data_IF_995925025690
#
_entry.id   IF_995925025690
#
_cell.length_a   1.000
_cell.length_b   1.000
_cell.length_c   1.000
_cell.angle_alpha   90.00
_cell.angle_beta   90.00
_cell.angle_gamma   90.00
#
_symmetry.space_group_name_H-M   'P 1'
#
loop_
_entity.id
_entity.type
_entity.pdbx_description
1 polymer ?
#
# COMPACT_ATOMS: atom_id res chain seq x y z
N UNK A 1 -32.62 -25.19 31.54
CA UNK A 1 -33.94 -25.45 30.22
C UNK A 1 -33.25 -24.90 28.60
N UNK A 2 -33.12 -23.68 28.53
CA UNK A 2 -32.97 -22.85 27.60
C UNK A 2 -32.05 -22.51 27.11
N UNK A 3 -30.54 -22.63 28.13
CA UNK A 3 -29.27 -23.01 28.23
C UNK A 3 -29.34 -23.88 27.59
N UNK A 4 -29.70 -25.16 27.08
CA UNK A 4 -29.84 -26.50 26.37
C UNK A 4 -29.98 -26.27 25.16
N UNK A 5 -31.18 -26.09 25.10
CA UNK A 5 -32.15 -25.65 23.58
C UNK A 5 -30.83 -24.70 22.56
N UNK A 6 -30.80 -23.58 23.30
CA UNK A 6 -29.74 -22.85 22.68
C UNK A 6 -28.39 -23.93 22.34
N UNK A 7 -27.43 -24.52 23.25
CA UNK A 7 -26.47 -24.96 22.21
C UNK A 7 -26.84 -26.32 21.67
N UNK A 8 -27.92 -26.62 21.49
CA UNK A 8 -28.54 -27.51 20.64
C UNK A 8 -28.45 -26.80 19.68
N UNK A 9 -29.28 -25.73 19.27
CA UNK A 9 -29.30 -24.87 18.32
C UNK A 9 -27.95 -23.86 17.53
N UNK A 10 -27.06 -23.92 18.54
CA UNK A 10 -25.69 -23.16 18.17
C UNK A 10 -25.05 -24.02 16.84
N UNK A 11 -25.00 -25.37 17.78
CA UNK A 11 -24.39 -26.70 17.03
C UNK A 11 -25.54 -26.75 15.71
N UNK A 12 -26.36 -26.46 15.63
CA UNK A 12 -27.12 -26.96 14.15
C UNK A 12 -26.69 -25.69 13.52
N UNK A 13 -26.32 -24.10 13.51
CA UNK A 13 -25.82 -23.40 13.24
C UNK A 13 -24.44 -23.69 12.76
N UNK A 14 -23.80 -24.01 13.55
CA UNK A 14 -22.00 -24.31 12.89
C UNK A 14 -22.31 -25.41 11.82
N UNK A 15 -23.33 -26.30 12.32
CA UNK A 15 -23.48 -27.38 11.19
C UNK A 15 -23.53 -26.92 9.72
N UNK A 16 -25.40 -26.32 9.86
CA UNK A 16 -25.65 -25.27 8.44
C UNK A 16 -24.53 -24.47 7.76
N UNK A 17 -23.97 -23.72 8.57
CA UNK A 17 -22.82 -22.61 7.73
C UNK A 17 -21.48 -23.56 7.38
N UNK A 18 -21.01 -24.92 7.61
CA UNK A 18 -20.05 -25.63 7.48
C UNK A 18 -20.80 -26.07 6.10
N UNK A 19 -21.71 -27.01 6.12
CA UNK A 19 -22.27 -27.15 4.95
C UNK A 19 -22.67 -26.05 3.72
N UNK A 20 -22.70 -24.95 4.14
CA UNK A 20 -23.23 -23.64 3.26
C UNK A 20 -21.38 -23.30 2.48
N UNK A 21 -20.92 -23.63 3.23
CA UNK A 21 -19.33 -23.37 3.24
C UNK A 21 -18.95 -24.48 2.07
N UNK A 22 -19.15 -25.89 2.43
CA UNK A 22 -19.03 -26.91 1.41
C UNK A 22 -19.20 -26.24 -0.24
N UNK A 23 -20.77 -26.51 0.00
CA UNK A 23 -21.19 -25.88 -1.70
C UNK A 23 -20.85 -24.49 -2.18
N UNK A 24 -20.22 -23.57 -1.23
CA UNK A 24 -20.08 -22.50 -1.99
C UNK A 24 -18.37 -22.72 -2.58
N UNK A 25 -17.49 -23.54 -1.72
CA UNK A 25 -16.11 -24.14 -2.35
C UNK A 25 -16.40 -25.22 -3.74
N UNK A 26 -17.47 -25.60 -3.92
CA UNK A 26 -18.37 -26.18 -4.88
C UNK A 26 -17.91 -25.52 -5.70
N UNK A 27 -19.33 -24.29 -5.90
CA UNK A 27 -19.30 -23.31 -6.80
C UNK A 27 -18.11 -22.85 -7.13
N UNK A 28 -17.16 -22.74 -6.51
CA UNK A 28 -15.75 -21.90 -6.53
C UNK A 28 -14.93 -22.71 -7.81
N UNK A 29 -14.78 -24.32 -7.31
CA UNK A 29 -13.92 -24.84 -8.61
C UNK A 29 -14.84 -24.71 -9.55
N UNK A 30 -15.71 -24.25 -9.66
CA UNK A 30 -16.95 -24.52 -11.13
C UNK A 30 -16.46 -23.60 -11.89
N UNK A 31 -16.73 -21.99 -11.20
CA UNK A 31 -16.26 -20.96 -11.50
C UNK A 31 -15.06 -20.64 -11.73
N UNK A 32 -13.70 -21.26 -11.32
CA UNK A 32 -12.13 -21.64 -11.54
C UNK A 32 -12.39 -22.57 -12.97
N UNK A 33 -12.91 -23.63 -13.32
CA UNK A 33 -12.79 -23.93 -14.30
C UNK A 33 -13.75 -23.13 -15.97
N UNK A 34 -14.29 -22.46 -15.61
CA UNK A 34 -14.79 -21.49 -16.40
C UNK A 34 -14.14 -19.96 -16.55
N UNK A 35 -13.53 -19.60 -15.55
CA UNK A 35 -12.92 -18.55 -15.47
C UNK A 35 -13.85 -17.59 -15.95
N UNK A 36 -15.33 -17.81 -14.86
CA UNK A 36 -16.39 -16.76 -14.30
C UNK A 36 -16.14 -15.74 -13.74
N UNK A 37 -16.68 -14.42 -13.24
CA UNK A 37 -16.75 -13.67 -12.31
C UNK A 37 -16.89 -14.05 -10.56
N UNK A 38 -16.50 -13.79 -9.64
CA UNK A 38 -16.54 -14.86 -8.56
C UNK A 38 -17.65 -13.77 -7.82
N UNK A 39 -17.60 -12.54 -8.17
CA UNK A 39 -18.63 -11.74 -7.28
C UNK A 39 -19.70 -11.13 -8.40
N UNK A 40 -20.83 -11.08 -7.64
CA UNK A 40 -22.24 -10.35 -7.91
C UNK A 40 -22.90 -9.91 -7.23
N UNK A 41 -22.57 -8.44 -7.05
CA UNK A 41 -23.70 -7.26 -6.36
C UNK A 41 -24.75 -7.81 -6.55
N UNK A 42 -25.41 -8.37 -7.68
CA UNK A 42 -27.13 -8.11 -8.05
C UNK A 42 -27.40 -9.67 -7.15
N UNK A 43 -26.69 -10.41 -7.05
CA UNK A 43 -26.96 -11.83 -6.63
C UNK A 43 -27.01 -11.45 -4.98
N UNK A 44 -25.90 -11.21 -4.15
CA UNK A 44 -25.96 -10.57 -2.58
C UNK A 44 -27.14 -9.89 -2.44
N UNK A 45 -28.07 -8.59 -3.44
CA UNK A 45 -29.00 -8.09 -3.12
C UNK A 45 -30.00 -9.17 -3.29
N UNK A 46 -30.15 -10.16 -4.07
CA UNK A 46 -31.44 -10.92 -4.53
C UNK A 46 -31.49 -11.54 -3.07
N UNK A 47 -30.97 -12.37 -2.79
CA UNK A 47 -30.38 -13.05 -1.27
C UNK A 47 -30.63 -12.39 0.08
N UNK A 48 -30.52 -11.13 0.02
CA UNK A 48 -30.78 -10.34 1.09
C UNK A 48 -32.11 -10.51 1.23
N UNK A 49 -32.91 -9.79 0.11
CA UNK A 49 -33.95 -9.51 -0.01
C UNK A 49 -35.15 -10.33 -0.27
N UNK A 50 -34.67 -11.47 -0.25
CA UNK A 50 -35.14 -12.92 0.10
C UNK A 50 -35.27 -13.29 1.35
N UNK A 51 -34.09 -13.04 2.08
CA UNK A 51 -33.91 -13.55 3.10
C UNK A 51 -34.82 -12.63 4.32
N UNK A 52 -34.73 -11.94 3.99
CA UNK A 52 -35.12 -10.49 4.68
C UNK A 52 -37.20 -10.75 4.61
N UNK A 53 -37.62 -11.23 3.62
CA UNK A 53 -39.40 -11.26 3.68
C UNK A 53 -39.24 -13.16 3.99
N UNK A 54 -38.22 -13.69 4.37
CA UNK A 54 -38.98 -15.21 5.14
C UNK A 54 -38.67 -14.65 6.79
N UNK A 55 -38.12 -13.43 7.23
CA UNK A 55 -37.87 -13.27 8.50
C UNK A 55 -39.02 -12.82 9.61
N UNK A 56 -39.65 -13.98 10.30
CA UNK A 56 -40.58 -13.78 11.02
C UNK A 56 -40.49 -13.13 12.45
N UNK A 57 -39.09 -13.06 12.89
CA UNK A 57 -38.35 -12.36 14.13
C UNK A 57 -38.29 -13.38 14.94
N UNK A 58 -37.48 -13.20 16.42
CA UNK A 58 -37.44 -11.64 16.67
C UNK A 58 -36.71 -11.05 16.71
N UNK A 59 -35.66 -10.91 15.71
CA UNK A 59 -34.39 -10.19 14.95
C UNK A 59 -35.07 -9.34 13.72
N UNK A 60 -34.83 -7.87 13.95
CA UNK A 60 -35.00 -7.05 12.84
C UNK A 60 -34.14 -7.29 11.55
N UNK A 61 -35.00 -6.93 10.89
CA UNK A 61 -34.24 -7.03 9.38
C UNK A 61 -33.34 -6.74 8.80
N UNK A 62 -32.76 -4.91 9.81
CA UNK A 62 -31.20 -4.60 9.83
C UNK A 62 -30.48 -5.60 10.33
N UNK A 63 -30.56 -6.20 11.75
CA UNK A 63 -29.59 -6.83 12.16
C UNK A 63 -29.46 -8.27 11.26
N UNK A 64 -30.69 -8.93 10.93
CA UNK A 64 -30.59 -10.29 10.11
C UNK A 64 -29.66 -9.93 8.95
N UNK A 65 -29.59 -8.85 8.47
CA UNK A 65 -29.14 -8.73 7.21
C UNK A 65 -27.70 -8.16 7.48
N UNK A 66 -27.00 -7.78 8.60
CA UNK A 66 -25.83 -7.70 8.70
C UNK A 66 -25.02 -9.21 9.26
N UNK A 67 -25.48 -10.11 9.88
CA UNK A 67 -25.20 -11.40 9.84
C UNK A 67 -24.92 -12.01 8.40
N UNK A 68 -26.23 -11.98 7.74
CA UNK A 68 -26.10 -12.94 6.64
C UNK A 68 -24.80 -11.88 5.77
N UNK A 69 -24.49 -11.04 5.82
CA UNK A 69 -23.64 -9.93 4.69
C UNK A 69 -22.24 -10.35 5.68
N UNK A 70 -22.01 -10.93 6.83
CA UNK A 70 -20.98 -11.41 7.28
C UNK A 70 -20.81 -12.43 7.00
N UNK A 71 -21.99 -13.94 6.84
CA UNK A 71 -21.52 -15.05 6.49
C UNK A 71 -21.53 -15.02 4.89
N UNK A 72 -21.61 -14.30 4.06
CA UNK A 72 -21.81 -14.35 3.15
C UNK A 72 -20.12 -13.86 2.34
N UNK A 73 -19.94 -12.74 3.09
CA UNK A 73 -18.01 -12.25 3.42
C UNK A 73 -17.07 -13.20 4.02
N UNK A 74 -17.49 -14.22 4.68
CA UNK A 74 -16.58 -15.53 5.14
C UNK A 74 -16.69 -16.03 4.01
N UNK A 75 -17.72 -16.61 3.34
CA UNK A 75 -17.61 -17.75 2.56
C UNK A 75 -17.07 -17.01 1.16
N UNK A 76 -16.85 -15.91 0.48
CA UNK A 76 -16.34 -15.37 -0.25
C UNK A 76 -14.87 -15.72 0.02
N UNK A 77 -14.29 -15.23 1.02
CA UNK A 77 -12.59 -15.54 1.73
C UNK A 77 -12.37 -16.99 1.70
N UNK A 78 -13.42 -18.14 1.65
CA UNK A 78 -13.30 -19.08 1.30
C UNK A 78 -13.08 -19.54 -0.10
N UNK A 79 -14.02 -19.11 -0.96
CA UNK A 79 -13.75 -19.02 -2.70
C UNK A 79 -12.21 -18.28 -3.47
N UNK A 80 -11.79 -17.37 -2.49
CA UNK A 80 -10.04 -16.73 -2.51
C UNK A 80 -9.79 -15.77 -1.56
N UNK A 81 -8.94 -16.08 -1.19
CA UNK A 81 -7.91 -15.65 0.28
C UNK A 81 -8.31 -13.76 -0.15
N UNK A 82 -9.24 -13.30 0.54
CA UNK A 82 -9.55 -12.06 1.06
C UNK A 82 -8.40 -10.97 0.86
N UNK A 83 -7.92 -10.31 -0.15
CA UNK A 83 -6.91 -9.39 -0.11
C UNK A 83 -7.92 -8.01 0.31
N UNK A 84 -7.13 -7.57 1.77
CA UNK A 84 -7.11 -6.44 2.30
C UNK A 84 -5.66 -5.75 1.98
N UNK A 85 -6.16 -4.14 2.07
CA UNK A 85 -4.97 -3.29 1.69
C UNK A 85 -5.22 -2.35 2.65
N UNK A 86 -4.01 -2.79 3.28
CA UNK A 86 -3.29 -1.70 4.17
C UNK A 86 -2.63 -0.47 4.07
N UNK A 87 -2.48 0.84 5.23
CA UNK A 87 -1.77 1.98 4.92
C UNK A 87 -0.25 1.21 5.55
N UNK A 88 0.62 1.60 4.63
CA UNK A 88 2.06 1.87 5.16
C UNK A 88 2.51 0.37 5.12
N UNK A 89 3.96 0.27 5.86
CA UNK A 89 4.53 -1.11 5.75
C UNK A 89 3.83 -2.16 6.90
N UNK A 90 4.17 -3.21 6.78
CA UNK A 90 3.89 -4.53 7.69
C UNK A 90 4.20 -3.50 9.14
N UNK A 91 3.01 -4.09 10.25
CA UNK A 91 3.41 -3.56 12.13
C UNK A 91 2.80 -2.34 12.13
N UNK A 92 2.72 -1.47 11.19
CA UNK A 92 2.15 -0.22 11.56
C UNK A 92 0.81 -0.54 12.21
N UNK A 93 -0.09 0.78 12.55
CA UNK A 93 -1.30 0.74 13.15
C UNK A 93 -2.49 0.48 12.05
N UNK A 94 -2.32 0.14 11.01
CA UNK A 94 -3.10 0.62 10.01
C UNK A 94 -2.90 -1.38 9.66
N UNK A 95 -1.95 -1.96 9.45
CA UNK A 95 -1.69 -2.82 9.51
C UNK A 95 -2.67 -3.88 10.24
N UNK A 96 -2.32 -3.39 12.11
CA UNK A 96 -2.83 -4.22 13.08
C UNK A 96 -4.09 -3.75 13.16
N UNK A 97 -4.74 -2.68 12.71
CA UNK A 97 -6.31 -2.54 12.29
C UNK A 97 -6.56 -3.36 11.59
N UNK A 98 -6.46 -3.69 10.35
CA UNK A 98 -6.56 -4.71 9.01
C UNK A 98 -6.45 -6.21 9.85
N UNK A 99 -5.38 -6.42 10.36
CA UNK A 99 -5.77 -7.60 11.11
C UNK A 99 -6.84 -8.07 11.84
N UNK A 100 -6.92 -6.74 13.01
CA UNK A 100 -8.03 -7.34 13.85
C UNK A 100 -9.41 -7.24 13.43
N UNK A 101 -9.52 -6.52 12.50
CA UNK A 101 -11.05 -6.63 11.89
C UNK A 101 -11.15 -7.23 10.62
N UNK A 102 -10.39 -7.79 10.20
CA UNK A 102 -9.95 -8.77 8.88
C UNK A 102 -9.69 -9.93 9.59
N UNK A 103 -8.81 -10.73 10.22
CA UNK A 103 -8.51 -11.39 10.93
C UNK A 103 -7.03 -11.91 10.03
N UNK A 104 -6.37 -13.06 10.91
CA UNK A 104 -5.36 -13.06 10.41
C UNK A 104 -4.49 -14.03 8.57
N UNK A 105 -5.78 -14.86 8.53
CA UNK A 105 -5.62 -15.23 7.52
C UNK A 105 -6.05 -14.38 5.98
N UNK A 106 -6.03 -13.28 6.02
CA UNK A 106 -6.37 -12.33 4.95
C UNK A 106 -5.03 -12.27 4.84
N UNK A 107 -4.83 -11.86 3.23
CA UNK A 107 -3.75 -11.60 2.10
C UNK A 107 -4.09 -10.28 2.33
N UNK A 108 -3.06 -9.78 3.33
CA UNK A 108 -3.07 -8.24 3.68
C UNK A 108 -1.81 -7.42 2.74
N UNK A 109 -2.43 -6.50 2.07
CA UNK A 109 -1.57 -5.85 0.82
C UNK A 109 -0.64 -4.21 1.67
N UNK A 110 0.28 -3.86 1.63
CA UNK A 110 0.73 -2.49 2.08
C UNK A 110 0.39 -2.01 0.88
N UNK A 111 -0.17 -1.03 1.21
CA UNK A 111 -0.45 0.20 0.08
C UNK A 111 0.46 1.38 0.29
N UNK A 112 1.54 2.17 0.09
CA UNK A 112 2.54 2.56 0.04
C UNK A 112 2.07 4.56 -0.26
N UNK A 113 1.62 5.28 -1.06
CA UNK A 113 0.95 5.93 -1.07
C UNK A 113 -1.28 6.15 -1.85
N UNK A 114 -1.49 6.61 -0.52
CA UNK A 114 -2.79 6.50 -0.73
C UNK A 114 -3.39 7.82 -0.49
N UNK A 115 -2.70 8.43 0.36
CA UNK A 115 -3.19 10.06 1.02
C UNK A 115 -3.38 10.97 -0.30
N UNK A 116 -1.94 11.08 -1.04
CA UNK A 116 -2.12 11.89 -2.55
C UNK A 116 -3.15 11.56 -3.72
N UNK A 117 -3.30 9.77 -4.16
CA UNK A 117 -4.08 9.79 -4.81
C UNK A 117 -5.26 9.82 -4.43
N UNK A 118 -6.27 9.60 -3.06
CA UNK A 118 -7.29 9.57 -2.65
C UNK A 118 -7.24 11.02 -2.66
N UNK A 119 -6.32 12.14 -2.08
CA UNK A 119 -6.58 13.65 -2.78
C UNK A 119 -6.79 14.03 -4.04
N UNK A 120 -6.41 13.43 -5.22
CA UNK A 120 -6.79 13.61 -6.19
C UNK A 120 -7.82 13.79 -7.61
N UNK A 121 -8.76 12.38 -6.19
CA UNK A 121 -9.59 11.87 -6.69
C UNK A 121 -11.02 12.24 -6.02
N UNK A 122 -10.48 12.44 -4.64
CA UNK A 122 -11.75 12.51 -3.79
C UNK A 122 -12.43 13.99 -4.05
N UNK A 123 -13.53 14.47 -4.42
CA UNK A 123 -14.18 15.84 -4.84
C UNK A 123 -13.62 15.85 -5.98
N UNK A 124 -13.12 15.74 -7.06
CA UNK A 124 -12.44 15.70 -7.96
C UNK A 124 -10.79 16.82 -7.28
N UNK A 125 -10.80 16.40 -6.53
CA UNK A 125 -9.06 17.48 -6.10
C UNK A 125 -9.25 18.19 -4.66
N UNK A 126 -8.53 17.57 -3.51
CA UNK A 126 -8.77 18.50 -2.38
C UNK A 126 -7.33 18.22 -2.04
N UNK A 127 -7.25 19.62 -1.05
CA UNK A 127 -6.00 20.38 -0.51
C UNK A 127 -4.90 18.89 -0.07
N UNK A 128 -3.90 18.52 0.03
CA UNK A 128 -3.09 17.37 1.04
C UNK A 128 -1.77 18.31 1.20
N UNK A 129 -1.50 17.69 2.60
CA UNK A 129 -0.07 17.98 2.94
C UNK A 129 0.71 16.71 3.03
N UNK A 130 1.90 16.81 2.82
CA UNK A 130 2.90 15.36 3.32
C UNK A 130 3.93 15.81 3.96
N UNK A 131 3.60 14.37 5.33
CA UNK A 131 4.95 15.08 6.18
C UNK A 131 5.92 13.69 6.34
N UNK A 132 7.22 13.66 5.15
CA UNK A 132 7.43 12.34 4.60
C UNK A 132 8.56 12.18 6.02
N UNK A 133 8.58 10.92 7.01
CA UNK A 133 9.16 10.32 7.64
C UNK A 133 10.59 9.09 7.71
N UNK A 134 10.40 9.41 6.48
CA UNK A 134 11.86 9.01 5.73
C UNK A 134 12.58 9.05 5.09
N UNK A 135 14.20 8.74 4.99
CA UNK A 135 15.13 9.67 4.13
C UNK A 135 14.76 9.87 2.47
N UNK A 136 14.57 8.22 2.57
CA UNK A 136 13.81 8.16 0.85
C UNK A 136 12.65 8.84 0.81
N UNK A 137 11.64 9.13 0.96
CA UNK A 137 10.34 9.40 0.75
C UNK A 137 10.48 11.01 1.20
N UNK A 138 11.41 12.00 1.87
CA UNK A 138 11.93 13.16 2.01
C UNK A 138 12.59 13.65 0.52
N UNK A 139 13.78 12.85 0.04
CA UNK A 139 14.10 13.05 -0.77
C UNK A 139 13.78 12.71 -2.58
N UNK A 140 12.77 12.10 -2.47
CA UNK A 140 12.30 11.46 -3.74
C UNK A 140 10.68 11.73 -3.72
N UNK A 141 9.88 10.75 -2.49
CA UNK A 141 8.82 10.78 -2.88
C UNK A 141 7.73 12.48 -2.93
N UNK A 142 8.64 13.41 -1.61
CA UNK A 142 8.31 14.28 -2.06
C UNK A 142 8.14 15.96 -3.00
N UNK A 143 8.71 14.68 -3.90
CA UNK A 143 8.65 16.22 -4.97
C UNK A 143 8.33 15.20 -6.52
N UNK A 144 7.68 15.75 -7.05
CA UNK A 144 7.43 15.30 -8.35
C UNK A 144 5.62 14.65 -8.58
N UNK A 145 5.09 14.94 -7.78
CA UNK A 145 3.59 14.77 -7.98
C UNK A 145 3.17 13.68 -8.59
N UNK A 146 3.90 12.26 -8.30
CA UNK A 146 3.40 11.21 -8.62
C UNK A 146 2.86 10.30 -7.51
N UNK A 147 1.55 10.01 -7.56
CA UNK A 147 0.64 9.42 -6.36
C UNK A 147 0.07 8.13 -7.33
N UNK A 148 -0.14 7.67 -6.46
CA UNK A 148 -0.95 6.09 -6.88
C UNK A 148 -0.56 4.94 -6.40
N UNK A 149 -1.25 4.10 -6.66
CA UNK A 149 -1.55 2.40 -5.82
C UNK A 149 -1.27 1.00 -7.02
N UNK A 150 -0.17 0.50 -6.40
CA UNK A 150 -0.14 -0.79 -6.48
C UNK A 150 -1.37 -1.79 -7.25
N UNK A 151 -1.39 -2.97 -8.32
CA UNK A 151 -2.28 -3.68 -8.85
C UNK A 151 -1.32 -4.62 -8.48
N UNK A 152 -1.97 -6.17 -8.60
CA UNK A 152 -1.66 -7.28 -8.70
C UNK A 152 -0.92 -7.53 -9.81
N UNK A 153 -1.20 -6.62 -11.14
CA UNK A 153 -0.25 -6.64 -12.08
C UNK A 153 0.67 -6.01 -12.30
N UNK A 154 1.24 -5.15 -11.04
CA UNK A 154 1.99 -4.31 -11.27
C UNK A 154 2.34 -3.13 -9.94
N UNK A 155 3.54 -2.52 -9.94
CA UNK A 155 3.61 -1.29 -8.65
C UNK A 155 2.80 -0.28 -10.08
N UNK A 156 2.17 0.77 -8.85
CA UNK A 156 2.01 2.37 -9.30
C UNK A 156 1.28 1.98 -10.63
N UNK A 157 0.85 1.13 -11.22
CA UNK A 157 -0.10 1.25 -12.39
C UNK A 157 -1.54 1.76 -12.50
N UNK A 158 -1.53 2.14 -11.29
CA UNK A 158 -3.04 3.11 -11.22
C UNK A 158 -2.89 4.62 -10.14
N UNK A 159 -2.58 5.85 -10.89
CA UNK A 159 -1.82 6.86 -10.42
C UNK A 159 -2.34 8.28 -11.05
N UNK A 160 -2.32 9.25 -10.62
CA UNK A 160 -2.17 10.50 -11.34
C UNK A 160 -0.64 11.45 -11.12
N UNK A 161 -0.66 12.73 -11.65
CA UNK A 161 -0.35 13.65 -11.00
C UNK A 161 -0.62 14.92 -10.31
N UNK A 162 -0.35 14.59 -9.09
CA UNK A 162 -0.91 15.57 -8.26
C UNK A 162 -0.08 15.96 -7.29
N UNK A 163 -0.10 17.50 -6.86
CA UNK A 163 1.18 18.01 -6.06
C UNK A 163 0.57 18.50 -4.85
N UNK A 164 1.05 18.03 -3.89
CA UNK A 164 0.97 18.78 -2.24
C UNK A 164 0.81 20.00 -2.45
N UNK A 165 0.27 20.50 -1.11
CA UNK A 165 -0.35 22.11 -1.22
C UNK A 165 1.15 22.56 0.09
N UNK A 166 2.13 21.74 0.50
CA UNK A 166 3.24 21.37 1.53
C UNK A 166 3.58 20.45 2.09
N UNK A 167 4.60 20.84 2.10
CA UNK A 167 5.50 19.48 2.61
C UNK A 167 6.46 19.99 3.77
N UNK A 168 6.05 19.18 5.01
CA UNK A 168 7.45 19.70 6.24
C UNK A 168 8.18 18.00 6.40
N UNK A 169 9.46 18.17 6.18
CA UNK A 169 10.38 17.67 6.68
C UNK A 169 11.02 17.57 8.05
N UNK A 170 10.75 17.31 9.11
CA UNK A 170 10.95 16.76 10.26
C UNK A 170 12.38 15.79 9.63
N UNK A 171 13.73 16.15 10.23
CA UNK A 171 14.99 15.26 10.62
C UNK A 171 14.60 14.90 11.68
N UNK A 172 14.45 15.12 12.89
CA UNK A 172 14.25 14.58 14.11
C UNK A 172 13.02 12.84 13.86
N UNK A 173 12.79 12.79 13.12
CA UNK A 173 12.31 11.77 12.67
C UNK A 173 13.10 10.56 12.09
N UNK A 174 14.20 11.03 11.44
CA UNK A 174 15.27 10.22 10.83
C UNK A 174 15.88 9.34 12.04
N UNK A 175 15.70 10.28 13.00
CA UNK A 175 16.70 9.22 14.25
C UNK A 175 16.32 7.59 14.91
N UNK A 176 14.43 7.28 14.38
CA UNK A 176 14.09 6.12 14.80
C UNK A 176 14.59 5.41 13.28
N UNK A 177 15.48 5.79 12.24
CA UNK A 177 14.84 4.84 10.91
C UNK A 177 16.07 3.77 11.47
N UNK A 178 15.79 2.48 10.82
CA UNK A 178 16.80 1.04 10.59
C UNK A 178 17.72 1.85 9.86
N UNK A 179 18.65 1.27 9.82
CA UNK A 179 20.09 1.54 9.11
C UNK A 179 19.60 0.81 8.04
N UNK A 180 18.99 -0.02 7.38
CA UNK A 180 18.14 -0.52 6.34
C UNK A 180 17.88 1.19 5.37
N UNK A 181 16.78 1.60 6.10
CA UNK A 181 15.87 2.59 5.65
C UNK A 181 16.77 4.25 5.30
N UNK A 182 17.70 4.18 5.96
CA UNK A 182 18.70 5.37 5.84
C UNK A 182 19.66 5.09 4.56
N UNK A 183 20.11 3.67 4.95
CA UNK A 183 21.05 3.57 3.17
C UNK A 183 20.05 3.49 2.00
N UNK A 184 18.35 2.84 2.06
CA UNK A 184 17.98 3.52 0.67
C UNK A 184 17.98 5.19 0.42
N UNK A 185 17.34 5.91 1.42
CA UNK A 185 17.60 7.41 1.12
C UNK A 185 19.10 8.18 0.71
N UNK A 186 19.89 7.43 1.15
CA UNK A 186 21.41 8.17 0.69
C UNK A 186 21.53 7.34 -0.71
N UNK A 187 21.17 6.06 -1.51
CA UNK A 187 21.41 5.97 -2.32
C UNK A 187 20.36 6.72 -3.43
N UNK A 188 19.99 7.11 -3.30
CA UNK A 188 19.29 8.00 -4.03
C UNK A 188 19.31 9.64 -3.90
N UNK A 189 20.09 10.04 -2.71
CA UNK A 189 20.95 11.10 -2.53
C UNK A 189 22.75 10.78 -3.45
N UNK A 190 23.08 10.21 -3.18
CA UNK A 190 24.53 9.28 -4.32
C UNK A 190 23.91 9.60 -5.63
N UNK A 191 22.63 9.35 -5.75
CA UNK A 191 22.59 9.44 -7.46
C UNK A 191 22.37 10.86 -7.95
N UNK A 192 21.62 11.14 -7.37
CA UNK A 192 21.33 12.65 -7.64
C UNK A 192 22.89 13.37 -7.75
N UNK A 193 23.57 13.37 -6.83
CA UNK A 193 25.20 13.87 -6.87
C UNK A 193 25.68 13.34 -8.46
N UNK A 194 25.58 12.12 -8.54
CA UNK A 194 26.18 11.27 -9.44
C UNK A 194 25.86 12.08 -11.23
N UNK A 195 24.24 12.55 -10.98
CA UNK A 195 23.64 12.78 -12.10
C UNK A 195 24.05 14.39 -12.45
N UNK A 196 23.60 15.10 -11.56
CA UNK A 196 23.45 16.58 -11.32
C UNK A 196 24.04 17.40 -10.87
N UNK A 197 25.02 16.71 -9.84
CA UNK A 197 25.69 17.43 -8.81
C UNK A 197 27.24 17.35 -8.51
N UNK A 198 27.68 17.36 -9.50
CA UNK A 198 29.61 16.72 -8.55
C UNK A 198 30.05 17.64 -7.23
N UNK A 199 29.49 18.09 -6.76
CA UNK A 199 30.12 19.15 -5.24
C UNK A 199 29.23 17.94 -4.45
N UNK A 200 28.10 18.27 -4.82
CA UNK A 200 27.21 17.01 -3.66
C UNK A 200 27.77 15.41 -3.78
N UNK A 201 28.27 15.07 -4.70
CA UNK A 201 29.30 13.78 -4.74
C UNK A 201 30.46 13.76 -3.87
N UNK A 202 31.24 14.58 -4.60
CA UNK A 202 32.37 14.39 -2.89
C UNK A 202 32.14 15.21 -1.55
N UNK A 203 31.02 16.10 -1.59
CA UNK A 203 30.69 16.09 -0.28
C UNK A 203 30.20 14.88 0.44
N UNK A 204 29.42 13.95 -0.03
CA UNK A 204 29.33 12.77 0.37
C UNK A 204 30.25 11.62 0.66
N UNK A 205 31.21 11.85 -0.49
CA UNK A 205 32.46 10.84 -0.37
C UNK A 205 33.41 11.34 0.96
N UNK A 206 33.60 12.63 1.15
CA UNK A 206 34.50 13.49 2.37
C UNK A 206 33.71 12.99 3.44
N UNK A 207 32.59 12.96 3.68
CA UNK A 207 31.58 13.26 4.81
C UNK A 207 31.15 11.34 5.28
N UNK A 208 31.88 10.58 4.88
CA UNK A 208 30.71 9.19 4.86
C UNK A 208 30.44 8.96 6.20
N UNK A 209 31.44 9.04 6.97
CA UNK A 209 30.89 8.82 8.55
C UNK A 209 29.83 9.90 8.79
N UNK A 210 29.73 11.23 8.86
CA UNK A 210 28.82 11.89 9.35
C UNK A 210 27.75 11.92 8.31
N UNK A 211 27.27 11.15 7.10
CA UNK A 211 26.28 10.64 6.52
C UNK A 211 25.80 9.86 6.97
N UNK A 212 26.50 8.80 7.48
CA UNK A 212 25.83 7.43 7.66
C UNK A 212 25.28 7.83 9.10
N UNK A 213 25.63 8.39 10.18
CA UNK A 213 25.10 8.87 11.38
C UNK A 213 24.07 10.16 10.60
N UNK A 214 23.55 10.67 10.19
CA UNK A 214 22.44 11.81 9.83
C UNK A 214 23.06 12.86 10.03
N UNK A 215 24.10 13.38 11.09
CA UNK A 215 24.63 14.73 11.47
C UNK A 215 23.55 16.02 11.56
N UNK A 216 23.34 16.64 12.11
CA UNK A 216 22.33 17.34 11.64
C UNK A 216 22.25 17.99 10.73
N UNK A 217 23.30 18.79 10.62
CA UNK A 217 23.84 19.67 9.52
C UNK A 217 24.25 19.32 7.77
N UNK A 218 24.57 18.04 8.32
CA UNK A 218 24.45 17.49 7.23
C UNK A 218 23.52 16.69 6.63
N UNK A 219 22.91 16.24 7.25
CA UNK A 219 21.58 15.37 6.94
C UNK A 219 20.65 16.67 6.16
N UNK A 220 20.67 17.87 6.78
CA UNK A 220 20.06 18.71 6.54
C UNK A 220 20.63 19.12 4.95
N UNK A 221 21.89 19.37 5.02
CA UNK A 221 22.35 19.99 3.61
C UNK A 221 22.05 18.47 2.26
N UNK A 222 22.40 17.83 2.72
CA UNK A 222 22.38 16.39 1.66
C UNK A 222 20.81 16.33 1.22
N UNK A 223 19.33 16.53 2.35
CA UNK A 223 18.36 16.40 1.77
C UNK A 223 17.79 17.40 1.24
N UNK A 224 18.02 19.12 1.39
CA UNK A 224 18.28 20.08 0.78
C UNK A 224 18.49 19.92 -0.72
N UNK A 225 20.01 19.84 -0.93
CA UNK A 225 20.32 19.42 -2.21
C UNK A 225 19.61 18.30 -2.86
N UNK A 226 19.66 17.26 -2.55
CA UNK A 226 18.50 16.69 -3.48
C UNK A 226 17.44 17.02 -3.63
N UNK A 227 16.79 17.68 -3.06
CA UNK A 227 15.15 17.89 -3.48
C UNK A 227 15.03 19.18 -4.43
N UNK A 228 16.45 20.09 -4.44
CA UNK A 228 16.37 21.15 -5.32
C UNK A 228 16.70 20.43 -6.38
N UNK A 229 17.76 19.79 -6.55
CA UNK A 229 18.18 18.79 -8.06
C UNK A 229 16.97 17.69 -8.31
N UNK A 230 16.20 17.42 -7.48
CA UNK A 230 15.21 16.74 -8.05
C UNK A 230 14.12 17.87 -8.73
N UNK A 231 13.88 19.00 -7.86
CA UNK A 231 13.04 19.94 -8.37
C UNK A 231 12.80 20.78 -9.70
N UNK A 232 14.76 20.72 -9.91
CA UNK A 232 14.48 21.68 -11.30
C UNK A 232 14.62 20.18 -12.42
N UNK A 233 15.26 19.01 -12.21
CA UNK A 233 14.57 17.78 -12.93
C UNK A 233 12.80 17.59 -13.41
N UNK A 234 12.27 17.79 -12.35
CA UNK A 234 10.94 18.00 -12.54
C UNK A 234 9.98 19.15 -13.01
N UNK A 235 10.79 20.32 -12.54
CA UNK A 235 10.43 21.41 -13.26
C UNK A 235 10.53 21.70 -14.82
N UNK A 236 11.69 21.15 -15.53
CA UNK A 236 11.87 20.84 -16.89
C UNK A 236 10.63 19.98 -17.39
N UNK A 237 9.80 18.60 -16.76
CA UNK A 237 9.65 17.98 -17.56
C UNK A 237 8.63 17.33 -16.31
N UNK A 238 7.42 17.77 -15.85
CA UNK A 238 6.31 17.45 -14.76
C UNK A 238 5.70 16.63 -15.04
N UNK A 239 4.88 16.23 -16.12
CA UNK A 239 4.52 14.53 -16.49
C UNK A 239 5.39 13.55 -17.13
N UNK A 240 6.15 13.75 -16.92
CA UNK A 240 7.01 12.83 -17.81
C UNK A 240 6.92 12.58 -19.27
N UNK A 241 6.87 14.02 -19.85
CA UNK A 241 6.31 13.84 -21.41
C UNK A 241 7.44 14.00 -22.58
N UNK A 242 8.46 14.68 -22.05
CA UNK A 242 9.51 15.11 -22.67
C UNK A 242 10.88 14.49 -22.40
N UNK A 243 10.85 13.22 -21.56
CA UNK A 243 12.19 12.39 -21.80
C UNK A 243 13.04 12.95 -20.35
N UNK A 244 13.40 14.08 -20.31
CA UNK A 244 14.26 14.42 -19.48
C UNK A 244 14.21 14.09 -17.83
N UNK A 245 13.02 14.18 -17.34
CA UNK A 245 13.07 13.42 -16.31
C UNK A 245 13.64 12.01 -15.79
N UNK A 246 13.88 11.32 -17.39
CA UNK A 246 14.35 9.43 -17.39
C UNK A 246 15.91 9.77 -16.67
N UNK A 247 16.42 11.05 -16.62
CA UNK A 247 18.09 10.97 -15.55
C UNK A 247 17.70 10.11 -14.26
N UNK A 248 16.37 10.94 -13.65
CA UNK A 248 16.14 10.05 -12.51
C UNK A 248 15.70 8.91 -12.52
N UNK A 249 15.63 7.62 -13.43
CA UNK A 249 15.73 6.40 -13.75
C UNK A 249 17.40 5.93 -13.65
N UNK A 250 18.41 6.46 -13.55
CA UNK A 250 19.46 6.25 -13.79
C UNK A 250 19.79 5.18 -12.70
N UNK A 251 20.28 3.78 -12.68
CA UNK A 251 20.00 2.84 -11.68
C UNK A 251 19.20 1.64 -11.48
N UNK A 252 17.73 2.44 -12.09
CA UNK A 252 16.47 1.96 -11.57
C UNK A 252 16.42 0.87 -12.80
N UNK A 253 16.73 0.39 -13.55
CA UNK A 253 16.88 -0.13 -14.97
C UNK A 253 17.39 -2.31 -14.47
N UNK A 254 18.26 -1.51 -13.43
CA UNK A 254 19.09 -3.05 -13.05
C UNK A 254 18.67 -2.95 -11.77
N UNK A 255 17.95 -2.19 -11.14
CA UNK A 255 17.25 -2.26 -9.66
C UNK A 255 15.84 -2.92 -9.98
N UNK A 256 15.13 -2.60 -10.94
CA UNK A 256 13.65 -3.07 -11.17
C UNK A 256 14.02 -4.80 -11.24
N UNK A 257 14.76 -5.21 -12.32
CA UNK A 257 15.30 -6.37 -12.56
C UNK A 257 15.62 -7.00 -11.16
N UNK A 258 16.49 -6.65 -10.59
CA UNK A 258 17.15 -7.51 -8.87
C UNK A 258 15.72 -7.53 -8.72
N UNK A 259 14.85 -6.09 -8.09
CA UNK A 259 13.99 -6.28 -6.90
C UNK A 259 12.76 -7.21 -7.59
N UNK A 260 12.46 -7.24 -9.16
CA UNK A 260 11.87 -8.87 -9.63
C UNK A 260 12.07 -10.04 -9.55
N UNK A 261 13.56 -9.92 -9.70
CA UNK A 261 13.95 -11.07 -9.89
C UNK A 261 13.96 -11.95 -8.43
N UNK A 262 13.90 -11.26 -7.64
CA UNK A 262 14.00 -11.98 -6.18
C UNK A 262 12.47 -11.53 -5.06
N UNK A 263 11.27 -10.98 -6.10
CA UNK A 263 10.54 -11.68 -5.41
C UNK A 263 9.99 -10.00 -4.44
N UNK A 264 10.49 -8.90 -4.55
CA UNK A 264 11.24 -7.99 -3.56
C UNK A 264 10.93 -8.29 -1.87
N UNK A 265 11.11 -9.68 -1.53
CA UNK A 265 11.92 -10.34 -0.41
C UNK A 265 12.74 -10.02 0.27
N UNK A 266 14.17 -9.51 -0.50
CA UNK A 266 15.34 -9.36 -0.06
C UNK A 266 15.88 -8.33 -0.61
N UNK A 267 15.60 -6.97 -1.12
CA UNK A 267 16.62 -5.57 -1.53
C UNK A 267 15.15 -4.87 -1.02
N UNK A 268 15.70 -3.69 -0.83
CA UNK A 268 14.71 -3.16 -0.70
C UNK A 268 15.12 -1.74 -2.05
N UNK A 269 14.11 -1.02 -2.26
CA UNK A 269 13.90 0.20 -2.87
C UNK A 269 15.38 0.42 -3.71
N UNK A 270 16.13 1.53 -2.92
CA UNK A 270 17.45 2.20 -2.83
C UNK A 270 18.58 1.04 -2.73
N UNK A 271 18.25 -0.31 -2.46
CA UNK A 271 19.39 -0.91 -2.30
C UNK A 271 19.38 -1.85 -3.60
N UNK A 272 18.22 -2.08 -4.35
CA UNK A 272 18.01 -2.79 -5.41
C UNK A 272 18.64 -1.71 -6.79
N UNK A 273 18.40 0.21 -6.86
CA UNK A 273 19.03 0.94 -7.35
C UNK A 273 19.99 1.34 -7.85
N UNK A 274 20.98 0.61 -6.62
CA UNK A 274 22.85 1.17 -6.87
C UNK A 274 23.47 0.28 -7.81
N UNK A 275 24.26 1.54 -8.55
CA UNK A 275 25.11 1.49 -9.57
C UNK A 275 26.04 0.42 -8.79
N UNK A 276 26.64 -0.82 -9.94
CA UNK A 276 27.18 -1.40 -9.69
C UNK A 276 28.45 -1.21 -8.73
#
# INVERSE_FOLDING_TARGET
HYEKEIDDIDSKLVQLLNERAKRVLGVARIKRREKMGYYSPGRERSILNRLVKENEGPLSNENLSEIIRFILKVSLSLEKKLKVVYFGPPATFTHLAAMQNFGQEVNLVPAKSIAGFVASTYLRGINFLLVPTTLLAQVDASVGGKVGVDLPAGKNLIGSFYQPKFVYMDLETLKTLGSRQIREGLAEIVKHGVIKDKELFYYLEKKVGRVRNLDKEVAQFIIERSVRIKAVVVEEDEREEKGRRQVLNFGHTIGHAIEGAMEYKEYTHGEAAKPA
#
